data_IF_221366421542
#
_entry.id   IF_221366421542
#
_cell.length_a   1.000
_cell.length_b   1.000
_cell.length_c   1.000
_cell.angle_alpha   90.00
_cell.angle_beta   90.00
_cell.angle_gamma   90.00
#
_symmetry.space_group_name_H-M   'P 1'
#
loop_
_entity.id
_entity.type
_entity.pdbx_description
1 polymer ?
#
# COMPACT_ATOMS: atom_id res chain seq x y z
N UNK A 1 -8.68 1.20 10.71
CA UNK A 1 -8.77 2.99 9.92
C UNK A 1 -6.73 3.22 10.15
N UNK A 2 -5.94 2.49 10.51
CA UNK A 2 -4.65 3.48 10.90
C UNK A 2 -3.91 3.33 9.26
N UNK A 3 -4.28 1.78 8.98
CA UNK A 3 -3.19 1.34 7.56
C UNK A 3 -3.65 1.90 6.54
N UNK A 4 -5.15 2.83 6.71
CA UNK A 4 -6.00 3.66 5.66
C UNK A 4 -5.53 5.23 5.50
N UNK A 5 -5.07 5.48 7.15
CA UNK A 5 -4.37 6.86 7.67
C UNK A 5 -3.52 7.01 7.03
N UNK A 6 -2.17 6.12 7.26
CA UNK A 6 -0.99 5.58 6.18
C UNK A 6 -1.18 6.00 4.94
N UNK A 7 -1.62 5.36 4.43
CA UNK A 7 -1.85 5.01 2.49
C UNK A 7 -2.51 6.94 2.52
N UNK A 8 -3.50 7.49 2.72
CA UNK A 8 -4.02 8.96 2.33
C UNK A 8 -2.60 9.97 2.75
N UNK A 9 -2.41 9.45 3.52
CA UNK A 9 -0.76 10.20 3.73
C UNK A 9 -0.07 10.20 2.63
N UNK A 10 0.84 8.60 2.00
CA UNK A 10 1.68 8.58 1.45
C UNK A 10 1.10 8.91 0.34
N UNK A 11 -0.31 9.24 -0.44
CA UNK A 11 -1.04 9.20 -1.49
C UNK A 11 -1.07 10.76 -1.94
N UNK A 12 -0.91 11.67 -0.48
CA UNK A 12 -0.78 12.89 -0.70
C UNK A 12 0.31 13.25 -1.06
N UNK A 13 1.22 12.70 0.10
CA UNK A 13 2.84 13.08 -0.34
C UNK A 13 3.06 12.60 -1.69
N UNK A 14 2.98 11.57 -2.30
CA UNK A 14 3.17 11.30 -3.65
C UNK A 14 2.02 12.41 -4.77
N UNK A 15 1.82 13.50 -4.16
CA UNK A 15 0.93 13.76 -5.13
C UNK A 15 -0.22 13.63 -6.35
N UNK A 16 -0.95 12.84 -5.79
CA UNK A 16 -1.09 11.44 -6.65
C UNK A 16 -2.68 12.52 -6.98
N UNK A 17 -3.26 12.65 -8.48
CA UNK A 17 -3.77 13.59 -9.31
C UNK A 17 -4.80 12.63 -10.14
N UNK A 18 -5.87 13.34 -10.14
CA UNK A 18 -6.59 12.52 -11.25
C UNK A 18 -6.15 12.57 -12.77
N UNK A 19 -6.22 11.60 -13.10
CA UNK A 19 -5.55 11.44 -14.56
C UNK A 19 -3.96 10.73 -14.80
N UNK A 20 -3.23 10.63 -13.36
CA UNK A 20 -1.93 9.93 -13.17
C UNK A 20 -2.32 8.28 -13.26
N UNK A 21 -1.68 7.89 -14.14
CA UNK A 21 -1.29 6.13 -14.01
C UNK A 21 -1.19 6.08 -13.00
N UNK A 22 -0.97 4.99 -12.16
CA UNK A 22 -0.27 4.30 -10.91
C UNK A 22 -0.57 3.09 -10.57
N UNK A 23 0.60 2.43 -10.73
CA UNK A 23 0.79 1.53 -10.16
C UNK A 23 1.22 1.53 -8.37
N UNK A 24 0.66 0.38 -7.77
CA UNK A 24 1.40 0.26 -6.27
C UNK A 24 2.09 -0.89 -6.24
N UNK A 25 3.00 -1.08 -6.00
CA UNK A 25 3.95 -2.39 -5.34
C UNK A 25 3.91 -2.72 -4.30
N UNK A 26 3.37 -4.00 -4.47
CA UNK A 26 3.09 -4.87 -2.82
C UNK A 26 1.72 -4.88 -2.61
N UNK A 27 1.20 -5.35 -1.84
CA UNK A 27 -0.30 -6.13 -1.98
C UNK A 27 -0.21 -6.84 -0.37
N UNK A 28 0.58 -6.60 0.40
CA UNK A 28 0.59 -6.31 1.96
C UNK A 28 -0.69 -5.30 2.38
N UNK A 29 -0.88 -5.34 3.70
CA UNK A 29 -2.18 -3.87 4.60
C UNK A 29 -1.83 -3.03 3.96
N UNK A 30 -0.62 -2.45 3.95
CA UNK A 30 -0.73 -1.06 3.43
C UNK A 30 -0.65 -1.05 1.84
N UNK A 31 0.00 -1.62 1.23
CA UNK A 31 -0.39 -1.38 -0.33
C UNK A 31 -1.99 -2.19 -0.62
N UNK A 32 -2.71 -2.68 0.12
CA UNK A 32 -3.91 -2.75 -0.42
C UNK A 32 -4.78 -1.82 0.52
N UNK A 33 -4.32 -1.18 1.27
CA UNK A 33 -5.14 0.01 2.02
C UNK A 33 -4.98 1.44 1.12
N UNK A 34 -3.49 1.85 0.74
CA UNK A 34 -3.47 2.69 -0.80
C UNK A 34 -4.61 2.22 -1.97
N UNK A 35 -4.79 0.90 -2.59
CA UNK A 35 -5.58 0.70 -3.32
C UNK A 35 -7.43 0.71 -3.04
N UNK A 36 -7.58 0.48 -1.52
CA UNK A 36 -9.05 1.20 -1.31
C UNK A 36 -8.79 2.86 -1.41
N UNK A 37 -7.80 3.39 -0.77
CA UNK A 37 -8.07 5.08 -1.12
C UNK A 37 -8.16 5.53 -2.59
N UNK A 38 -6.98 4.67 -3.40
CA UNK A 38 -7.42 5.67 -4.82
C UNK A 38 -8.62 4.91 -5.30
N UNK A 39 -9.72 4.10 -4.82
CA UNK A 39 -11.06 3.81 -5.21
C UNK A 39 -11.57 4.70 -4.93
N UNK A 40 -11.64 5.20 -3.61
CA UNK A 40 -12.25 6.04 -2.84
C UNK A 40 -12.45 7.45 -3.78
N UNK A 41 -11.03 7.50 -4.30
CA UNK A 41 -10.99 8.56 -4.94
C UNK A 41 -11.45 9.11 -6.30
N UNK A 42 -11.95 7.68 -7.14
CA UNK A 42 -11.95 7.06 -8.23
C UNK A 42 -10.58 7.51 -8.93
N UNK A 43 -10.13 7.05 -8.81
CA UNK A 43 -8.55 6.82 -9.44
C UNK A 43 -8.10 5.13 -9.48
N UNK A 44 -8.44 5.11 -11.01
CA UNK A 44 -8.04 3.68 -11.52
C UNK A 44 -6.22 3.21 -11.08
N UNK A 45 -5.83 2.26 -10.62
CA UNK A 45 -4.65 1.86 -10.67
C UNK A 45 -4.14 0.47 -10.76
N UNK A 46 -3.07 0.00 -11.05
CA UNK A 46 -2.74 -1.45 -11.05
C UNK A 46 -1.85 -1.74 -9.79
N UNK A 47 -2.14 -3.00 -9.26
CA UNK A 47 -0.46 -3.23 -8.33
C UNK A 47 -0.06 -4.73 -8.38
N UNK A 48 1.10 -4.71 -8.26
CA UNK A 48 1.82 -5.88 -8.25
C UNK A 48 1.94 -6.93 -6.87
N UNK A 49 1.28 -7.61 -7.29
CA UNK A 49 1.19 -8.56 -5.62
C UNK A 49 1.87 -9.98 -6.14
N UNK A 50 2.17 -10.67 -5.28
CA UNK A 50 3.21 -11.65 -5.32
C UNK A 50 2.22 -12.98 -4.64
N UNK A 51 1.30 -13.19 -4.56
CA UNK A 51 0.20 -14.14 -3.95
C UNK A 51 -0.85 -13.92 -3.97
N UNK A 52 -1.41 -15.26 -4.57
CA UNK A 52 -2.80 -15.50 -4.87
C UNK A 52 -3.38 -14.61 -3.70
N UNK A 53 -3.42 -15.16 -2.90
CA UNK A 53 -4.18 -14.42 -1.98
C UNK A 53 -4.47 -13.12 -1.71
N UNK A 54 -3.40 -12.32 -2.03
CA UNK A 54 -3.18 -10.85 -2.03
C UNK A 54 -3.49 -10.63 -2.91
N UNK A 55 -3.21 -10.86 -4.49
CA UNK A 55 -4.21 -11.14 -5.98
C UNK A 55 -5.73 -10.95 -5.40
N UNK A 56 -6.51 -12.11 -4.80
CA UNK A 56 -7.83 -12.06 -4.44
C UNK A 56 -8.29 -10.72 -4.24
N UNK A 57 -7.31 -10.94 -2.79
CA UNK A 57 -8.01 -9.11 -2.40
C UNK A 57 -7.76 -8.22 -3.15
N UNK A 58 -6.65 -8.07 -3.85
CA UNK A 58 -6.71 -6.66 -4.79
C UNK A 58 -7.86 -6.63 -5.89
N UNK A 59 -7.92 -7.70 -6.10
CA UNK A 59 -9.48 -7.68 -7.58
C UNK A 59 -10.59 -7.28 -7.07
N UNK A 60 -10.74 -7.78 -5.33
CA UNK A 60 -11.96 -7.36 -4.94
C UNK A 60 -11.91 -5.92 -4.60
N UNK A 61 -10.55 -4.67 -4.54
CA UNK A 61 -10.67 -3.58 -4.60
C UNK A 61 -10.22 -2.90 -5.93
N UNK A 62 -10.70 -3.82 -6.80
CA UNK A 62 -10.88 -3.04 -8.36
C UNK A 62 -9.30 -3.16 -9.11
N UNK A 63 -8.39 -3.41 -8.36
CA UNK A 63 -7.17 -3.30 -8.74
C UNK A 63 -6.58 -4.08 -10.36
N UNK A 64 -5.82 -3.17 -11.11
CA UNK A 64 -5.59 -4.32 -12.32
C UNK A 64 -4.42 -5.00 -11.54
N UNK A 65 -4.34 -6.20 -12.25
CA UNK A 65 -3.79 -7.49 -11.82
C UNK A 65 -2.36 -7.88 -12.70
N UNK A 66 -2.45 -6.71 -13.72
CA UNK A 66 -1.62 -6.96 -15.03
C UNK A 66 -0.08 -6.23 -14.91
N UNK A 67 0.40 -5.56 -14.36
CA UNK A 67 1.07 -4.12 -14.76
C UNK A 67 1.91 -4.29 -15.63
N UNK A 68 1.39 -3.31 -16.36
CA UNK A 68 2.43 -3.09 -17.50
C UNK A 68 3.31 -1.63 -18.36
N UNK A 69 3.92 -1.35 -19.10
CA UNK A 69 4.35 -0.23 -19.16
C UNK A 69 5.02 0.56 -18.13
N UNK A 70 4.77 2.27 -18.12
CA UNK A 70 5.33 3.42 -17.73
C UNK A 70 4.30 3.99 -16.62
N UNK A 71 4.62 4.41 -15.33
CA UNK A 71 3.45 5.04 -14.82
C UNK A 71 4.10 6.69 -13.95
N UNK A 72 3.21 7.25 -14.11
CA UNK A 72 3.01 8.71 -13.78
C UNK A 72 3.73 8.33 -11.93
N UNK A 73 2.82 7.44 -11.65
CA UNK A 73 3.21 7.78 -10.22
C UNK A 73 3.61 6.01 -9.74
N UNK A 74 3.92 5.73 -8.67
CA UNK A 74 5.10 4.13 -8.51
C UNK A 74 4.65 4.54 -6.95
N UNK A 75 3.69 3.48 -6.31
CA UNK A 75 3.59 3.43 -4.71
C UNK A 75 4.84 2.24 -4.29
N UNK A 76 5.12 2.86 -3.39
CA UNK A 76 6.68 1.39 -3.35
C UNK A 76 5.75 0.95 -1.54
N UNK A 77 5.15 0.07 -1.37
CA UNK A 77 4.31 -0.52 0.08
C UNK A 77 5.56 -1.75 0.74
N UNK A 78 6.39 -1.76 0.15
CA UNK A 78 7.25 -2.89 0.08
C UNK A 78 8.48 -2.01 1.06
N UNK A 79 9.75 -1.88 0.44
CA UNK A 79 10.66 -0.76 0.80
C UNK A 79 11.79 -1.85 0.60
N UNK A 80 12.06 -2.51 -0.27
CA UNK A 80 13.15 -3.72 -0.47
C UNK A 80 14.06 -2.88 -1.57
N UNK A 81 15.64 -3.44 -1.45
CA UNK A 81 16.23 -3.16 -3.14
C UNK A 81 15.79 -3.13 -3.86
N UNK A 82 14.79 -4.41 -3.73
CA UNK A 82 14.18 -5.15 -5.29
C UNK A 82 12.86 -4.45 -5.47
N UNK A 83 11.83 -3.81 -4.81
CA UNK A 83 10.97 -3.60 -4.93
C UNK A 83 11.52 -1.81 -5.52
N UNK A 84 12.24 -1.10 -4.93
CA UNK A 84 12.90 -0.01 -5.30
C UNK A 84 13.35 -0.37 -6.72
N UNK A 85 14.24 -1.19 -6.89
CA UNK A 85 14.68 -1.55 -8.45
C UNK A 85 13.27 -1.83 -9.48
N UNK A 86 12.06 -2.30 -9.07
CA UNK A 86 10.92 -2.53 -9.16
C UNK A 86 10.52 -1.17 -9.89
N UNK A 87 10.26 -0.35 -9.16
CA UNK A 87 9.67 1.16 -9.22
C UNK A 87 10.75 1.88 -10.02
N UNK A 88 11.94 2.10 -10.16
CA UNK A 88 12.98 2.53 -10.45
C UNK A 88 12.38 1.76 -12.67
N UNK A 89 12.33 0.98 -12.73
CA UNK A 89 11.83 0.50 -13.87
C UNK A 89 10.70 0.95 -14.29
N UNK A 90 9.70 0.98 -13.42
CA UNK A 90 8.37 1.34 -13.89
C UNK A 90 7.79 2.93 -13.55
N UNK A 91 8.56 3.62 -13.12
CA UNK A 91 8.32 5.06 -13.05
C UNK A 91 8.48 5.61 -14.48
N UNK A 92 7.71 6.48 -15.23
CA UNK A 92 8.04 7.46 -16.15
C UNK A 92 9.53 8.32 -15.71
N UNK A 93 9.80 8.74 -16.92
CA UNK A 93 10.63 9.90 -16.80
C UNK A 93 10.39 10.82 -16.43
N UNK A 94 10.65 12.34 -15.32
CA UNK A 94 10.18 12.72 -14.37
C UNK A 94 8.79 12.71 -14.07
N UNK A 95 8.48 11.34 -13.84
CA UNK A 95 7.79 10.38 -12.44
C UNK A 95 8.38 10.88 -11.17
N UNK A 96 7.05 10.05 -10.57
CA UNK A 96 7.20 9.89 -8.62
C UNK A 96 7.28 8.70 -8.12
N UNK A 97 7.96 8.61 -7.23
CA UNK A 97 7.64 7.27 -6.66
C UNK A 97 8.02 7.64 -4.92
N UNK A 98 6.56 7.45 -4.70
CA UNK A 98 6.24 7.06 -2.73
C UNK A 98 6.47 6.44 -2.60
N UNK A 99 7.95 6.39 -1.64
CA UNK A 99 8.35 5.13 -0.25
C UNK A 99 7.54 5.03 0.57
N UNK A 100 6.68 4.50 0.45
CA UNK A 100 5.54 3.78 2.28
C UNK A 100 6.48 2.41 3.08
N UNK A 101 6.87 1.81 2.32
CA UNK A 101 7.38 0.68 2.69
C UNK A 101 8.73 1.22 3.73
N UNK A 102 9.23 0.34 4.32
CA UNK A 102 9.87 0.59 4.97
C UNK A 102 11.24 -0.06 5.29
N UNK A 103 12.24 0.20 5.15
CA UNK A 103 13.49 -0.46 4.81
C UNK A 103 14.00 -0.28 6.33
N UNK A 104 14.66 -1.26 7.16
CA UNK A 104 15.75 -0.99 8.18
C UNK A 104 16.81 -1.57 7.88
N UNK A 105 17.33 -1.57 6.75
CA UNK A 105 18.77 -1.80 6.25
C UNK A 105 19.10 -1.08 5.40
N UNK A 106 20.29 -0.46 4.61
CA UNK A 106 20.29 0.34 3.72
C UNK A 106 20.28 -0.50 2.15
N UNK A 107 19.75 0.34 1.49
CA UNK A 107 19.07 0.19 -0.13
C UNK A 107 19.43 1.02 -1.19
N UNK A 108 20.28 0.24 -1.97
CA UNK A 108 20.76 0.58 -3.78
C UNK A 108 19.81 1.83 -4.15
N UNK A 109 20.36 3.09 -3.90
CA UNK A 109 19.80 3.92 -4.85
C UNK A 109 19.91 3.41 -6.59
N UNK A 110 18.95 2.80 -7.40
CA UNK A 110 18.96 2.77 -8.57
C UNK A 110 19.16 3.65 -9.46
N UNK A 111 20.50 3.49 -10.47
CA UNK A 111 20.78 4.81 -11.18
C UNK A 111 19.86 5.01 -12.29
N UNK A 112 18.80 4.32 -12.48
CA UNK A 112 17.41 4.58 -13.15
C UNK A 112 16.85 6.08 -12.72
N UNK A 113 16.56 5.96 -11.64
CA UNK A 113 15.89 7.32 -10.44
C UNK A 113 16.77 8.99 -11.20
N UNK A 114 18.43 8.23 -11.30
CA UNK A 114 18.91 9.71 -11.62
C UNK A 114 18.83 9.80 -13.50
N UNK A 115 18.81 8.44 -14.19
CA UNK A 115 18.89 8.69 -15.85
C UNK A 115 17.25 9.25 -15.83
N UNK A 116 16.27 9.05 -15.10
CA UNK A 116 15.07 9.24 -15.33
C UNK A 116 14.61 10.68 -14.45
N UNK A 117 15.07 11.11 -14.03
CA UNK A 117 15.16 12.12 -13.01
C UNK A 117 13.77 12.17 -12.30
N UNK A 118 13.69 10.90 -11.89
CA UNK A 118 12.14 10.19 -10.97
C UNK A 118 12.61 11.26 -9.37
N UNK A 119 11.39 11.52 -8.91
CA UNK A 119 11.33 12.03 -7.76
C UNK A 119 11.02 10.70 -6.86
N UNK A 120 12.08 10.80 -5.81
CA UNK A 120 11.58 9.29 -4.80
C UNK A 120 11.66 9.91 -3.54
N UNK A 121 9.85 9.67 -3.02
CA UNK A 121 9.31 10.43 -1.70
C UNK A 121 9.05 9.55 -0.58
N UNK A 122 9.75 9.94 0.28
CA UNK A 122 9.70 8.69 1.57
C UNK A 122 8.40 9.53 1.99
N UNK A 123 7.59 8.44 2.65
CA UNK A 123 6.43 8.68 3.51
C UNK A 123 6.14 7.62 4.54
N UNK A 124 6.21 8.29 5.65
CA UNK A 124 5.65 7.35 7.17
C UNK A 124 5.28 8.01 7.93
N UNK A 125 4.38 7.47 8.63
CA UNK A 125 3.13 6.67 9.46
C UNK A 125 1.83 7.63 8.91
N UNK A 126 1.38 8.79 9.31
CA UNK A 126 0.49 9.84 9.19
C UNK A 126 0.73 11.39 8.93
N UNK A 127 0.09 11.91 8.42
CA UNK A 127 0.65 13.46 8.66
C UNK A 127 0.91 14.42 10.38
N UNK A 128 2.17 14.49 10.32
CA UNK A 128 2.47 14.84 11.92
C UNK A 128 2.13 16.11 12.40
N UNK A 129 1.51 17.33 11.23
CA UNK A 129 1.06 18.42 11.37
C UNK A 129 -0.35 18.51 11.52
N UNK A 130 -1.25 17.28 10.90
CA UNK A 130 -2.89 17.12 10.60
C UNK A 130 -2.57 15.40 10.98
N UNK A 131 -2.46 14.75 11.81
CA UNK A 131 -3.02 13.59 11.78
C UNK A 131 -4.16 13.28 11.91
N UNK A 132 -4.71 13.73 12.61
CA UNK A 132 -6.39 13.69 13.15
C UNK A 132 -6.98 13.85 11.49
N UNK A 133 -6.42 14.69 10.48
CA UNK A 133 -7.28 14.97 8.86
C UNK A 133 -7.07 13.71 8.40
N UNK A 134 -5.77 12.90 8.21
CA UNK A 134 -5.68 11.47 7.98
C UNK A 134 -6.48 10.59 8.04
N UNK A 135 -6.75 10.74 9.91
CA UNK A 135 -7.90 9.12 10.65
C UNK A 135 -9.48 9.65 9.90
N UNK A 136 -9.12 10.95 10.32
CA UNK A 136 -11.10 11.12 9.75
C UNK A 136 -11.29 10.80 8.26
N UNK A 137 -10.21 11.18 7.13
CA UNK A 137 -10.36 10.84 5.94
C UNK A 137 -10.58 9.17 5.64
N UNK A 138 -9.80 8.53 6.57
CA UNK A 138 -9.61 6.79 6.47
C UNK A 138 -11.03 6.08 7.07
N UNK A 139 -11.66 6.92 8.62
CA UNK A 139 -12.47 6.53 8.84
C UNK A 139 -14.06 6.75 7.93
N UNK A 140 -14.02 7.42 7.17
CA UNK A 140 -14.95 7.90 6.29
C UNK A 140 -14.54 7.30 4.93
N UNK A 141 -13.51 6.70 4.67
CA UNK A 141 -13.29 6.09 3.31
C UNK A 141 -13.88 4.67 3.96
N UNK A 142 -14.12 3.94 5.35
CA UNK A 142 -14.79 2.88 5.87
C UNK A 142 -15.57 2.31 5.96
N UNK A 143 -16.36 3.70 6.32
CA UNK A 143 -18.20 4.02 6.21
C UNK A 143 -18.02 3.86 5.20
N UNK A 144 -17.93 4.24 3.96
CA UNK A 144 -18.42 4.47 2.79
C UNK A 144 -18.68 2.89 1.82
N UNK A 145 -17.19 2.31 2.19
CA UNK A 145 -16.97 0.86 1.72
C UNK A 145 -16.28 -0.08 2.79
N UNK A 146 -17.40 -0.58 3.67
CA UNK A 146 -17.49 -1.43 4.93
C UNK A 146 -17.09 -2.62 3.82
N UNK A 147 -16.76 -3.24 2.66
CA UNK A 147 -15.78 -4.25 1.91
C UNK A 147 -14.86 -4.12 2.15
N UNK A 148 -14.24 -3.08 2.44
CA UNK A 148 -12.71 -2.97 2.44
C UNK A 148 -12.02 -3.63 3.93
N UNK A 149 -12.50 -3.77 5.29
CA UNK A 149 -12.30 -4.51 6.13
C UNK A 149 -12.19 -6.12 5.76
N UNK A 150 -13.38 -6.02 4.73
CA UNK A 150 -13.06 -7.61 4.64
C UNK A 150 -12.66 -8.26 3.77
N UNK A 151 -11.99 -7.56 2.66
CA UNK A 151 -10.63 -8.03 1.74
C UNK A 151 -9.48 -8.01 2.78
N UNK A 152 -9.44 -7.05 3.80
CA UNK A 152 -7.86 -6.89 4.53
C UNK A 152 -8.06 -8.09 5.90
N UNK A 153 -9.03 -7.71 6.80
CA UNK A 153 -9.13 -9.06 7.50
C UNK A 153 -9.00 -9.99 7.70
N UNK A 154 -7.75 -10.61 7.49
CA UNK A 154 -8.11 -12.15 7.04
C UNK A 154 -8.28 -13.04 7.89
N UNK A 155 -7.39 -13.01 9.39
CA UNK A 155 -7.76 -14.11 9.88
C UNK A 155 -7.89 -12.82 11.37
N UNK A 156 -8.56 -13.65 12.52
CA UNK A 156 -9.38 -13.09 13.75
C UNK A 156 -9.24 -14.04 14.83
N UNK A 157 -8.80 -13.24 16.17
CA UNK A 157 -8.52 -14.26 17.44
C UNK A 157 -9.15 -13.53 18.18
N UNK A 158 -9.20 -14.19 19.49
CA UNK A 158 -9.95 -13.72 20.80
C UNK A 158 -8.40 -13.34 21.55
N UNK A 159 -8.48 -12.67 22.84
CA UNK A 159 -7.28 -11.92 23.30
C UNK A 159 -6.83 -13.17 23.62
N UNK A 160 -7.02 -13.86 24.21
CA UNK A 160 -6.10 -15.08 25.02
C UNK A 160 -5.27 -16.03 23.97
N UNK A 161 -5.79 -16.32 22.63
CA UNK A 161 -5.15 -16.69 21.24
C UNK A 161 -3.77 -15.70 20.62
N UNK A 162 -3.19 -14.80 21.60
CA UNK A 162 -2.25 -14.07 21.09
C UNK A 162 -1.01 -14.79 20.60
N UNK A 163 -0.72 -16.12 21.25
CA UNK A 163 0.57 -16.74 20.62
C UNK A 163 0.52 -17.74 18.93
N UNK A 164 -0.47 -17.73 18.97
CA UNK A 164 -1.47 -18.26 17.46
C UNK A 164 -1.33 -16.75 16.83
N UNK A 165 -2.11 -15.70 17.21
CA UNK A 165 -2.03 -14.76 16.07
C UNK A 165 -0.61 -14.39 15.73
N UNK A 166 0.13 -14.01 16.74
CA UNK A 166 1.53 -13.66 15.82
C UNK A 166 2.39 -14.96 15.37
N UNK A 167 1.79 -16.22 15.41
CA UNK A 167 2.41 -17.10 14.57
C UNK A 167 1.79 -16.81 12.97
N UNK A 168 0.45 -16.71 13.36
CA UNK A 168 -0.29 -16.40 12.11
C UNK A 168 0.34 -15.21 10.92
N UNK A 169 0.44 -14.11 11.98
CA UNK A 169 0.57 -13.33 10.99
C UNK A 169 2.07 -13.25 10.90
N UNK A 170 3.25 -13.95 11.32
CA UNK A 170 4.49 -14.35 10.44
C UNK A 170 4.94 -15.17 10.02
N UNK A 171 3.76 -16.15 9.50
CA UNK A 171 4.13 -17.45 9.02
C UNK A 171 3.45 -17.06 7.25
N UNK A 172 4.46 -16.76 6.16
CA UNK A 172 4.08 -16.23 4.97
C UNK A 172 2.98 -17.15 4.29
N UNK A 173 3.50 -18.67 4.77
CA UNK A 173 2.62 -19.49 3.96
C UNK A 173 1.01 -19.23 4.05
N UNK A 174 0.03 -18.64 5.63
CA UNK A 174 -0.94 -18.81 6.43
C UNK A 174 -2.05 -17.71 5.66
N UNK A 175 -1.59 -17.15 4.30
CA UNK A 175 -2.18 -16.10 3.91
C UNK A 175 -2.59 -15.42 4.34
N UNK A 176 -1.98 -14.50 5.35
CA UNK A 176 -2.57 -13.70 6.35
C UNK A 176 -2.22 -11.89 5.77
N UNK A 177 -2.85 -11.08 5.68
CA UNK A 177 -2.65 -9.84 4.90
C UNK A 177 -3.29 -9.06 6.57
N UNK A 178 -4.13 -9.75 7.32
CA UNK A 178 -4.15 -8.56 8.68
C UNK A 178 -4.42 -9.29 9.32
N UNK A 179 -3.92 -9.57 10.55
CA UNK A 179 -4.64 -10.16 11.89
C UNK A 179 -5.06 -9.33 12.53
N UNK A 180 -6.18 -9.49 13.82
CA UNK A 180 -6.74 -8.69 14.10
C UNK A 180 -7.14 -9.40 15.28
N UNK A 181 -7.51 -9.03 16.52
CA UNK A 181 -8.37 -9.73 17.80
C UNK A 181 -9.46 -8.86 18.25
N UNK A 182 -10.44 -9.94 18.52
CA UNK A 182 -11.95 -9.91 18.76
C UNK A 182 -11.87 -9.23 20.48
N UNK A 183 -12.23 -7.82 20.59
CA UNK A 183 -11.89 -7.76 22.07
C UNK A 183 -13.85 -7.38 21.95
N UNK A 184 -14.00 -8.50 23.37
CA UNK A 184 -15.61 -8.23 23.58
C UNK A 184 -15.69 -7.33 24.56
#
# INVERSE_FOLDING_TARGET
VEPLAVAVHGLDRARVREGDRILVIGAGPIGLATGAALRHRGIAYDIAARHDHQRIAADQLGAGLNPNGHYDVVIDAVGSSESLLQSAQMVKPLGRVGLLGVSWEAVDLQPQFTAKEAELIPSLGYNCKSPQRNFEEAGAILHRHPSIADALVTHRFPLDGVTEAFATAADRAAGAIKVVFDVA
#
